data_IF_015304777425
#
_entry.id   IF_015304777425
#
_cell.length_a   1.000
_cell.length_b   1.000
_cell.length_c   1.000
_cell.angle_alpha   90.00
_cell.angle_beta   90.00
_cell.angle_gamma   90.00
#
_symmetry.space_group_name_H-M   'P 1'
#
loop_
_entity.id
_entity.type
_entity.pdbx_description
1 polymer ?
#
# COMPACT_ATOMS: atom_id res chain seq x y z
N UNK A 1 -28.64 -3.39 15.88
CA UNK A 1 -29.06 -2.01 16.77
C UNK A 1 -27.92 -1.24 16.65
N UNK A 2 -27.79 -0.25 17.00
CA UNK A 2 -26.37 1.14 17.20
C UNK A 2 -25.43 -0.04 17.61
N UNK A 3 -24.79 -0.62 18.60
CA UNK A 3 -23.58 -1.35 18.90
C UNK A 3 -22.88 -2.00 17.99
N UNK A 4 -24.01 -3.19 16.68
CA UNK A 4 -23.30 -3.30 15.85
C UNK A 4 -22.80 -2.75 14.99
N UNK A 5 -23.45 -2.31 14.60
CA UNK A 5 -23.42 -0.46 13.47
C UNK A 5 -22.09 -0.35 13.52
N UNK A 6 -21.81 0.13 14.72
CA UNK A 6 -20.30 0.63 14.88
C UNK A 6 -19.61 -0.10 15.29
N UNK A 7 -19.49 -1.13 15.04
CA UNK A 7 -18.82 -2.71 15.19
C UNK A 7 -18.26 -2.89 13.92
N UNK A 8 -19.31 -2.94 13.08
CA UNK A 8 -19.45 -3.22 11.46
C UNK A 8 -18.84 -2.22 11.02
N UNK A 9 -18.41 -0.65 11.50
CA UNK A 9 -17.75 0.32 10.76
C UNK A 9 -16.25 0.22 11.20
N UNK A 10 -15.86 -0.65 12.74
CA UNK A 10 -14.32 -0.74 12.97
C UNK A 10 -13.70 -1.61 12.11
N UNK A 11 -14.78 -2.81 12.04
CA UNK A 11 -13.73 -4.11 11.03
C UNK A 11 -14.23 -3.48 9.66
N UNK A 12 -14.70 -2.54 8.97
CA UNK A 12 -14.46 -2.13 7.77
C UNK A 12 -13.43 -0.95 7.79
N UNK A 13 -13.32 -0.33 8.70
CA UNK A 13 -12.03 0.87 8.79
C UNK A 13 -11.04 -0.26 8.73
N UNK A 14 -10.83 -1.04 9.81
CA UNK A 14 -9.57 -1.97 10.06
C UNK A 14 -9.17 -2.56 8.83
N UNK A 15 -10.10 -3.00 7.93
CA UNK A 15 -9.62 -4.00 6.33
C UNK A 15 -9.36 -2.56 5.85
N UNK A 16 -9.54 -1.71 5.65
CA UNK A 16 -9.09 -0.46 4.69
C UNK A 16 -8.30 -0.04 5.22
N UNK A 17 -7.54 0.38 6.40
CA UNK A 17 -6.32 0.30 6.96
C UNK A 17 -4.91 -0.67 6.23
N UNK A 18 -5.41 -2.21 6.30
CA UNK A 18 -4.57 -2.89 5.84
C UNK A 18 -4.09 -2.86 5.00
N UNK A 19 -5.39 -2.75 3.58
CA UNK A 19 -5.22 -2.86 2.75
C UNK A 19 -4.53 -1.72 2.17
N UNK A 20 -4.50 -0.47 2.18
CA UNK A 20 -3.66 0.47 2.23
C UNK A 20 -2.41 0.13 2.67
N UNK A 21 -2.07 -0.29 3.97
CA UNK A 21 -0.69 -0.51 4.66
C UNK A 21 0.04 -1.31 3.47
N UNK A 22 -1.12 -2.21 3.24
CA UNK A 22 -0.28 -3.74 1.99
C UNK A 22 0.33 -2.93 0.96
N UNK A 23 -0.32 -2.34 0.59
CA UNK A 23 -0.74 -1.47 -0.85
C UNK A 23 0.67 -0.92 -0.68
N UNK A 24 0.51 -0.17 -0.06
CA UNK A 24 1.54 0.95 0.38
C UNK A 24 3.13 0.16 0.30
N UNK A 25 3.01 -0.63 1.35
CA UNK A 25 4.40 -1.56 1.37
C UNK A 25 4.73 -2.39 0.03
N UNK A 26 4.06 -2.53 -0.82
CA UNK A 26 3.98 -2.96 -2.40
C UNK A 26 5.18 -2.19 -3.20
N UNK A 27 4.69 -0.78 -2.92
CA UNK A 27 5.76 0.05 -3.83
C UNK A 27 7.21 -0.24 -3.85
N UNK A 28 7.86 -0.07 -4.94
CA UNK A 28 9.51 -0.58 -5.16
C UNK A 28 9.98 0.79 -4.55
N UNK A 29 10.07 1.25 -3.90
CA UNK A 29 10.63 2.25 -3.17
C UNK A 29 11.57 2.05 -1.55
N UNK A 30 12.31 2.37 -1.63
CA UNK A 30 13.31 1.84 -0.32
C UNK A 30 12.51 3.13 0.91
N UNK A 31 12.33 3.10 2.31
CA UNK A 31 12.89 1.46 2.94
C UNK A 31 11.36 0.35 2.66
N UNK A 32 10.34 0.94 1.67
CA UNK A 32 9.60 -0.04 1.86
C UNK A 32 9.60 -1.65 1.40
N UNK A 33 9.06 -2.26 1.77
CA UNK A 33 9.18 -3.87 1.86
C UNK A 33 9.04 -4.23 0.01
N UNK A 34 8.38 -3.67 -0.58
CA UNK A 34 8.14 -3.91 -1.99
C UNK A 34 9.42 -3.40 -2.63
N UNK A 35 10.80 -2.15 -2.18
CA UNK A 35 11.90 -1.98 -2.59
C UNK A 35 12.82 -3.07 -2.27
N UNK A 36 12.58 -3.95 -1.37
CA UNK A 36 13.44 -4.73 -0.59
C UNK A 36 13.47 -6.01 -1.29
N UNK A 37 11.91 -6.20 -1.95
CA UNK A 37 11.62 -7.73 -3.10
C UNK A 37 12.35 -7.09 -4.15
N UNK A 38 11.86 -5.92 -4.64
CA UNK A 38 12.53 -5.72 -6.03
C UNK A 38 14.00 -5.49 -5.86
N UNK A 39 15.36 -5.43 -4.67
CA UNK A 39 16.12 -5.32 -4.62
C UNK A 39 17.11 -6.82 -4.61
N UNK A 40 15.98 -7.54 -4.19
CA UNK A 40 16.53 -9.45 -4.11
C UNK A 40 16.05 -10.25 -5.47
N UNK A 41 15.37 -9.18 -6.33
CA UNK A 41 14.99 -9.87 -7.63
C UNK A 41 15.79 -9.20 -8.73
N UNK A 42 16.80 -8.21 -8.18
CA UNK A 42 17.60 -7.16 -9.33
C UNK A 42 18.74 -8.47 -9.47
N UNK A 43 19.05 -7.99 -10.13
CA UNK A 43 20.97 -8.43 -10.52
C UNK A 43 21.74 -7.84 -9.76
N UNK A 44 22.97 -7.66 -9.44
CA UNK A 44 23.68 -7.40 -8.41
C UNK A 44 24.17 -5.32 -8.20
N UNK A 45 24.24 -5.46 -9.62
CA UNK A 45 24.60 -3.87 -10.30
C UNK A 45 23.47 -2.60 -9.98
N UNK A 46 21.96 -3.57 -10.00
CA UNK A 46 20.64 -3.10 -10.07
C UNK A 46 20.36 -2.68 -8.51
N UNK A 47 20.63 -3.67 -8.01
CA UNK A 47 19.91 -3.88 -6.37
C UNK A 47 21.15 -2.62 -5.76
N UNK A 48 22.77 -2.22 -5.83
CA UNK A 48 23.00 -1.34 -5.67
C UNK A 48 22.57 -0.31 -5.38
N UNK A 49 22.37 -0.03 -6.90
CA UNK A 49 21.29 1.78 -7.46
C UNK A 49 20.17 1.48 -6.68
N UNK A 50 19.59 0.42 -6.04
CA UNK A 50 18.45 1.05 -5.49
C UNK A 50 18.52 1.15 -3.95
N UNK A 51 19.93 0.34 -3.31
CA UNK A 51 20.14 0.83 -2.44
C UNK A 51 20.96 2.13 -2.12
N UNK A 52 21.73 2.83 -3.11
CA UNK A 52 21.93 4.49 -2.78
C UNK A 52 20.70 5.24 -3.20
N UNK A 53 19.52 4.72 -3.31
CA UNK A 53 18.26 5.72 -3.21
C UNK A 53 17.88 5.46 -1.56
N UNK A 54 18.68 4.30 -0.64
CA UNK A 54 17.68 4.11 0.18
C UNK A 54 17.49 5.25 1.39
N UNK A 55 18.88 6.06 1.64
CA UNK A 55 18.75 7.59 2.39
C UNK A 55 17.81 8.45 1.89
N UNK A 56 17.30 8.70 0.70
CA UNK A 56 16.30 9.84 0.10
C UNK A 56 14.99 8.44 -0.16
N UNK A 57 14.84 7.54 0.41
CA UNK A 57 13.56 6.56 0.22
C UNK A 57 12.53 7.83 0.85
N UNK A 58 12.15 8.03 1.94
CA UNK A 58 11.39 8.70 2.63
C UNK A 58 11.06 9.98 2.21
N UNK A 59 12.15 11.03 1.33
CA UNK A 59 11.76 11.85 0.79
C UNK A 59 10.96 11.53 -0.49
N UNK A 60 11.26 10.68 -1.57
CA UNK A 60 10.75 10.09 -2.64
C UNK A 60 8.69 9.56 -2.24
N UNK A 61 8.58 8.85 -0.69
CA UNK A 61 7.25 8.50 -0.77
C UNK A 61 6.71 10.12 -0.16
N UNK A 62 7.19 11.03 0.23
CA UNK A 62 6.94 12.75 1.15
C UNK A 62 6.14 13.30 -0.19
N UNK A 63 7.08 13.11 -1.43
CA UNK A 63 7.02 13.64 -2.68
C UNK A 63 5.77 13.67 -3.08
N UNK A 64 5.59 11.69 -3.36
CA UNK A 64 4.45 11.27 -3.82
C UNK A 64 3.20 11.57 -3.07
N UNK A 65 3.35 11.80 -2.00
CA UNK A 65 2.08 12.03 -1.23
C UNK A 65 1.58 13.62 -1.62
N UNK A 66 2.58 14.61 -1.96
CA UNK A 66 2.46 15.83 -1.33
C UNK A 66 1.78 15.80 -3.61
N UNK A 67 2.21 14.98 -4.48
CA UNK A 67 1.93 15.52 -6.11
C UNK A 67 0.69 14.95 -6.15
N UNK A 68 0.02 14.23 -4.87
CA UNK A 68 -1.11 12.94 -4.86
C UNK A 68 -0.72 11.30 -5.51
N UNK A 69 0.40 11.68 -6.48
CA UNK A 69 0.56 10.47 -7.13
C UNK A 69 0.60 8.66 -6.17
N UNK A 70 0.61 9.11 -4.91
CA UNK A 70 0.76 8.26 -3.98
C UNK A 70 -0.46 7.85 -3.98
N UNK A 71 -1.37 8.43 -4.00
CA UNK A 71 -3.41 8.07 -4.07
C UNK A 71 -3.64 7.71 -5.16
N UNK A 72 -3.34 8.18 -6.43
CA UNK A 72 -3.60 7.58 -8.35
C UNK A 72 -2.65 6.42 -8.07
N UNK A 73 -1.85 6.08 -7.80
CA UNK A 73 -1.49 4.47 -7.33
C UNK A 73 -2.14 3.52 -6.60
N UNK A 74 -2.91 4.16 -5.19
CA UNK A 74 -2.93 3.27 -4.39
C UNK A 74 -4.98 3.12 -4.82
N UNK A 75 -5.64 3.91 -5.34
CA UNK A 75 -6.83 3.90 -5.28
C UNK A 75 -7.42 2.94 -6.33
N UNK A 76 -6.65 2.57 -7.49
CA UNK A 76 -6.82 0.87 -8.34
C UNK A 76 -7.02 -0.16 -7.22
N UNK A 77 -6.02 -0.48 -6.76
CA UNK A 77 -5.91 -1.66 -5.16
C UNK A 77 -7.33 -1.39 -4.29
N UNK A 78 -7.64 -0.03 -3.79
CA UNK A 78 -8.18 -0.08 -2.94
C UNK A 78 -9.73 -0.45 -3.10
N UNK A 79 -9.79 0.01 -4.81
CA UNK A 79 -11.21 -0.22 -5.55
C UNK A 79 -11.57 -1.97 -5.44
N UNK A 80 -9.96 -2.59 -5.68
CA UNK A 80 -10.32 -3.57 -6.16
C UNK A 80 -10.45 -4.42 -5.12
N UNK A 81 -9.75 -4.38 -3.79
CA UNK A 81 -9.92 -4.74 -2.54
C UNK A 81 -11.09 -4.82 -2.06
N UNK A 82 -11.54 -3.63 -1.96
CA UNK A 82 -12.55 -3.37 -1.55
C UNK A 82 -13.98 -4.40 -2.17
N UNK A 83 -14.07 -3.86 -3.59
CA UNK A 83 -15.19 -4.88 -4.03
C UNK A 83 -14.69 -6.43 -3.74
N UNK A 84 -13.48 -6.79 -3.75
CA UNK A 84 -13.11 -8.35 -3.26
C UNK A 84 -13.79 -8.50 -2.06
N UNK A 85 -13.42 -7.98 -1.23
CA UNK A 85 -14.13 -8.14 0.38
C UNK A 85 -15.79 -8.17 0.40
N UNK A 86 -16.81 -7.07 0.09
CA UNK A 86 -17.31 -6.84 -0.38
C UNK A 86 -18.20 -8.19 -0.99
N UNK A 87 -17.29 -8.64 -2.23
CA UNK A 87 -18.14 -9.96 -2.93
C UNK A 87 -18.03 -10.96 -1.64
N UNK A 88 -16.89 -11.37 -1.04
CA UNK A 88 -16.26 -12.33 -0.01
C UNK A 88 -17.76 -12.27 1.21
N UNK A 89 -17.83 -11.28 1.49
CA UNK A 89 -19.27 -10.84 2.48
C UNK A 89 -20.22 -11.24 2.43
N UNK A 90 -20.81 -11.38 0.65
CA UNK A 90 -22.03 -11.87 0.06
C UNK A 90 -22.77 -10.62 -0.11
N UNK A 91 -21.84 -9.51 -0.17
CA UNK A 91 -23.06 -8.12 -0.62
C UNK A 91 -22.24 -7.54 -1.80
N UNK A 92 -21.79 -8.53 -2.44
CA UNK A 92 -21.30 -7.40 -4.06
C UNK A 92 -22.49 -8.27 -5.04
#
# INVERSE_FOLDING_TARGET
>A
GAPAAWFQGLCVAGILINVVLAVFNLLPVPPLDGGRVLAGLLPPNMAEMLHRIEPFGFLIVVALMFTGVLWTLLEPFLFFFNDFFWGLAGFG
#
